data_IF_997856193384
#
_entry.id   IF_997856193384
#
_cell.length_a   1.000
_cell.length_b   1.000
_cell.length_c   1.000
_cell.angle_alpha   90.00
_cell.angle_beta   90.00
_cell.angle_gamma   90.00
#
_symmetry.space_group_name_H-M   'P 1'
#
loop_
_entity.id
_entity.type
_entity.pdbx_description
1 polymer ?
#
# COMPACT_ATOMS: atom_id res chain seq x y z
N UNK A 1 -1.84 -29.04 -1.87
CA UNK A 1 -1.49 -27.77 -0.70
C UNK A 1 -1.00 -26.63 -1.78
N UNK A 2 -1.98 -26.14 -2.25
CA UNK A 2 -2.19 -25.16 -3.20
C UNK A 2 -1.68 -23.47 -2.49
N UNK A 3 -0.05 -23.37 -2.29
CA UNK A 3 0.46 -22.34 -1.54
C UNK A 3 0.12 -20.95 -2.59
N UNK A 4 -1.22 -20.69 -2.37
CA UNK A 4 -1.46 -19.46 -3.23
C UNK A 4 -0.14 -18.50 -3.34
N UNK A 5 -0.12 -18.49 -4.56
CA UNK A 5 1.27 -17.66 -5.22
C UNK A 5 0.60 -16.15 -4.84
N UNK A 6 0.61 -15.72 -3.48
CA UNK A 6 0.33 -14.17 -2.82
C UNK A 6 1.49 -13.56 -3.52
N UNK A 7 1.38 -12.39 -4.43
CA UNK A 7 1.77 -11.67 -4.93
C UNK A 7 2.57 -11.20 -3.30
N UNK A 8 3.90 -10.61 -3.36
CA UNK A 8 4.01 -9.94 -2.59
C UNK A 8 2.91 -8.50 -2.34
N UNK A 9 3.61 -8.25 -0.77
CA UNK A 9 2.82 -7.19 -0.36
C UNK A 9 3.45 -6.32 -0.21
N UNK A 10 3.07 -4.62 -1.16
CA UNK A 10 3.84 -3.77 -0.87
C UNK A 10 2.80 -2.07 -0.22
N UNK A 11 3.68 -1.94 0.43
CA UNK A 11 3.53 -0.60 1.56
C UNK A 11 3.54 0.86 0.90
N UNK A 12 2.85 1.40 0.65
CA UNK A 12 3.50 2.97 0.44
C UNK A 12 2.98 3.91 1.41
N UNK A 13 4.53 4.54 1.77
CA UNK A 13 4.13 5.69 2.95
C UNK A 13 4.83 6.69 2.56
N UNK A 14 3.97 7.75 2.44
CA UNK A 14 4.71 9.41 2.52
C UNK A 14 5.70 9.70 3.99
N UNK A 15 6.47 9.56 3.72
CA UNK A 15 7.70 10.48 4.58
C UNK A 15 7.87 12.19 4.14
N UNK A 16 7.41 12.77 5.73
CA UNK A 16 7.39 14.30 5.57
C UNK A 16 8.72 14.21 6.40
N UNK A 17 10.04 15.05 6.01
CA UNK A 17 10.71 15.79 6.53
C UNK A 17 10.82 16.99 6.60
N UNK A 18 11.86 18.14 7.77
CA UNK A 18 11.61 19.37 7.51
C UNK A 18 11.66 20.46 6.27
N UNK A 19 12.60 19.80 5.20
CA UNK A 19 12.66 20.41 4.21
C UNK A 19 11.79 19.68 2.99
N UNK A 20 11.02 18.55 2.95
CA UNK A 20 10.90 17.62 1.88
C UNK A 20 9.98 16.57 2.10
N UNK A 21 8.57 16.69 1.42
CA UNK A 21 7.88 15.13 1.20
C UNK A 21 8.35 14.78 0.02
N UNK A 22 8.67 12.88 0.52
CA UNK A 22 8.63 11.79 -0.36
C UNK A 22 7.67 10.91 -0.07
N UNK A 23 7.67 9.55 -0.85
CA UNK A 23 7.25 8.43 -0.97
C UNK A 23 7.70 7.30 -0.93
N UNK A 24 7.93 6.13 0.02
CA UNK A 24 8.67 4.96 0.07
C UNK A 24 7.98 3.94 -0.19
N UNK A 25 8.46 2.87 -0.64
CA UNK A 25 7.93 1.83 -1.00
C UNK A 25 8.34 0.54 0.03
N UNK A 26 7.35 0.16 0.76
CA UNK A 26 8.24 -1.29 1.56
C UNK A 26 6.88 -2.81 1.05
N UNK A 27 7.76 -3.52 0.79
CA UNK A 27 7.57 -4.96 0.14
C UNK A 27 7.42 -5.95 1.28
N UNK A 28 6.40 -6.48 1.58
CA UNK A 28 6.43 -7.91 2.39
C UNK A 28 6.37 -9.15 1.66
N UNK A 29 7.71 -10.18 1.74
CA UNK A 29 7.64 -11.30 1.22
C UNK A 29 7.91 -12.52 2.24
N UNK A 30 7.33 -13.36 2.37
CA UNK A 30 7.41 -14.93 3.17
C UNK A 30 7.19 -14.33 4.40
N UNK A 31 6.79 -13.31 5.00
CA UNK A 31 7.17 -12.86 6.00
C UNK A 31 8.10 -11.77 6.59
N UNK A 32 9.39 -11.70 5.64
CA UNK A 32 10.02 -10.29 5.68
C UNK A 32 9.65 -9.21 4.97
N UNK A 33 9.52 -7.74 5.68
CA UNK A 33 9.51 -6.92 5.17
C UNK A 33 10.97 -5.88 4.92
N UNK A 34 10.93 -5.70 3.30
CA UNK A 34 11.73 -5.31 2.63
C UNK A 34 11.78 -3.84 2.34
N UNK A 35 12.20 -2.79 2.89
CA UNK A 35 11.94 -1.22 2.35
C UNK A 35 13.20 -0.97 1.35
N UNK A 36 12.53 -0.73 0.09
CA UNK A 36 12.83 -0.08 -1.14
C UNK A 36 13.89 1.52 -0.97
N UNK A 37 14.90 1.42 -1.06
CA UNK A 37 15.34 2.82 -0.97
C UNK A 37 15.24 3.48 -2.27
N UNK A 38 14.76 3.45 -2.85
CA UNK A 38 13.78 4.53 -3.98
C UNK A 38 12.70 5.52 -2.86
N UNK A 39 13.21 6.47 -3.33
CA UNK A 39 12.29 7.74 -2.63
C UNK A 39 11.52 8.52 -3.71
N UNK A 40 10.31 8.30 -4.01
CA UNK A 40 9.32 9.21 -5.14
C UNK A 40 8.39 10.67 -4.69
N UNK A 41 8.40 11.56 -5.73
CA UNK A 41 8.32 12.26 -5.34
C UNK A 41 6.56 12.56 -5.74
N UNK A 42 6.20 11.53 -6.08
CA UNK A 42 4.45 11.44 -5.93
C UNK A 42 3.93 9.58 -5.47
N UNK A 43 2.65 9.92 -5.09
CA UNK A 43 2.21 8.74 -4.61
C UNK A 43 1.78 7.66 -5.97
N UNK A 44 1.71 8.36 -7.22
CA UNK A 44 1.46 7.99 -8.44
C UNK A 44 2.70 7.18 -9.03
N UNK A 45 3.76 7.28 -9.06
CA UNK A 45 4.87 6.79 -9.57
C UNK A 45 5.71 5.75 -8.31
N UNK A 46 4.93 6.24 -6.89
CA UNK A 46 5.32 4.48 -6.00
C UNK A 46 4.25 3.64 -6.39
N UNK A 47 3.02 3.94 -6.43
CA UNK A 47 2.03 3.15 -7.67
C UNK A 47 2.29 2.52 -8.68
N UNK A 48 2.65 3.29 -9.73
CA UNK A 48 3.01 2.35 -11.17
C UNK A 48 4.33 1.66 -10.57
N UNK A 49 5.48 2.20 -10.04
CA UNK A 49 6.45 1.19 -9.57
C UNK A 49 5.96 -0.15 -8.70
N UNK A 50 5.10 -0.58 -8.20
CA UNK A 50 4.30 -1.32 -7.63
C UNK A 50 4.02 -2.26 -8.75
N UNK A 51 3.16 -1.65 -9.49
CA UNK A 51 2.27 -2.61 -10.18
C UNK A 51 3.33 -2.87 -11.55
N UNK A 52 4.41 -2.47 -12.05
CA UNK A 52 5.57 -2.32 -12.70
C UNK A 52 6.11 -4.18 -12.18
N UNK A 53 6.40 -4.00 -10.57
CA UNK A 53 6.91 -5.49 -10.21
C UNK A 53 5.71 -6.44 -10.01
N UNK A 54 4.66 -6.32 -10.40
CA UNK A 54 3.55 -7.00 -10.02
C UNK A 54 3.15 -7.51 -8.67
N UNK A 55 3.42 -6.61 -7.63
CA UNK A 55 3.39 -6.10 -6.32
C UNK A 55 1.74 -6.08 -6.24
N UNK A 56 1.23 -6.58 -4.99
CA UNK A 56 -0.22 -6.09 -4.69
C UNK A 56 -0.48 -4.77 -3.40
N UNK A 57 -0.67 -3.71 -3.32
CA UNK A 57 -0.72 -2.93 -2.65
C UNK A 57 -1.32 -3.16 -1.27
N UNK A 58 -0.95 -3.01 -0.13
CA UNK A 58 -1.46 -3.26 1.22
C UNK A 58 -2.62 -1.94 1.23
N UNK A 59 -3.94 -2.56 1.80
CA UNK A 59 -4.79 -1.67 1.53
C UNK A 59 -4.62 -1.25 3.13
N UNK A 60 -4.69 -0.19 3.52
CA UNK A 60 -5.23 -0.29 5.05
C UNK A 60 -6.69 -0.33 4.65
N UNK A 61 -6.65 -1.54 6.27
CA UNK A 61 -8.35 -1.16 6.29
C UNK A 61 -8.69 0.26 6.86
N UNK A 62 -9.29 1.06 5.72
CA UNK A 62 -10.01 2.09 6.07
C UNK A 62 -11.02 1.77 7.25
N UNK A 63 -11.01 2.26 8.65
CA UNK A 63 -11.50 2.44 9.29
C UNK A 63 -12.62 3.07 9.18
N UNK A 64 -13.29 2.38 8.37
CA UNK A 64 -14.80 3.10 7.98
C UNK A 64 -16.07 2.95 9.15
N UNK A 65 -15.73 3.63 10.29
CA UNK A 65 -16.50 4.05 11.23
C UNK A 65 -17.58 5.05 11.08
N UNK A 66 -18.87 4.10 10.46
CA UNK A 66 -20.12 4.77 10.13
C UNK A 66 -20.34 4.59 8.21
N UNK A 67 -20.90 3.35 7.74
CA UNK A 67 -21.93 3.66 6.83
C UNK A 67 -22.95 2.13 7.36
N UNK A 68 -23.41 2.75 8.24
CA UNK A 68 -24.60 1.83 9.20
C UNK A 68 -25.72 3.04 8.73
N UNK A 69 -26.51 3.15 7.34
CA UNK A 69 -27.65 3.11 7.42
C UNK A 69 -28.21 2.46 6.12
N UNK A 70 -28.76 1.59 7.00
CA UNK A 70 -29.02 0.08 6.93
C UNK A 70 -30.65 0.95 6.81
N UNK A 71 -31.03 1.14 4.68
CA UNK A 71 -31.73 1.39 4.51
C UNK A 71 -33.18 1.37 5.11
N UNK A 72 -33.64 2.97 5.40
CA UNK A 72 -35.09 3.35 5.60
C UNK A 72 -36.06 3.28 4.47
N UNK A 73 -36.41 1.65 4.09
CA UNK A 73 -37.33 1.35 3.14
C UNK A 73 -38.46 2.32 3.32
N UNK A 74 -38.99 2.94 1.96
CA UNK A 74 -40.02 3.87 1.51
C UNK A 74 -41.36 3.65 2.06
#
# INVERSE_FOLDING_TARGET
>A
MDKAMMKPQASIKQQQTEQQSYFTVSVEVDGDTKDIETQFSSFQHALDFVMENDWQVKREPVRSSHVEMRFLKP
#
